data_IF_512093809264
#
_entry.id   IF_512093809264
#
_cell.length_a   1.000
_cell.length_b   1.000
_cell.length_c   1.000
_cell.angle_alpha   90.00
_cell.angle_beta   90.00
_cell.angle_gamma   90.00
#
_symmetry.space_group_name_H-M   'P 1'
#
loop_
_entity.id
_entity.type
_entity.pdbx_description
1 polymer ?
#
# COMPACT_ATOMS: atom_id res chain seq x y z
N UNK A 1 20.84 -14.68 -12.29
CA UNK A 1 19.83 -15.53 -11.35
C UNK A 1 18.25 -14.92 -11.26
N UNK A 2 17.63 -15.76 -11.41
CA UNK A 2 16.35 -15.00 -11.90
C UNK A 2 15.32 -14.94 -10.01
N UNK A 3 14.93 -13.70 -10.17
CA UNK A 3 15.01 -13.00 -9.07
C UNK A 3 13.52 -13.33 -8.40
N UNK A 4 13.38 -14.24 -7.85
CA UNK A 4 12.40 -15.15 -7.30
C UNK A 4 11.42 -14.20 -6.40
N UNK A 5 10.11 -14.28 -7.48
CA UNK A 5 8.94 -13.12 -6.70
C UNK A 5 8.66 -13.37 -5.08
N UNK A 6 9.06 -12.92 -3.91
CA UNK A 6 8.64 -13.08 -2.79
C UNK A 6 6.98 -13.64 -2.48
N UNK A 7 6.18 -13.07 -2.95
CA UNK A 7 4.90 -12.96 -3.16
C UNK A 7 4.04 -14.29 -3.33
N UNK A 8 5.21 -14.84 -4.61
CA UNK A 8 5.03 -15.97 -5.52
C UNK A 8 4.75 -17.35 -4.51
N UNK A 9 4.33 -18.61 -4.49
CA UNK A 9 4.74 -20.00 -4.51
C UNK A 9 5.46 -20.62 -5.58
N UNK A 10 6.70 -20.70 -5.47
CA UNK A 10 7.41 -20.97 -6.19
C UNK A 10 7.49 -22.67 -7.32
N UNK A 11 7.34 -22.27 -8.16
CA UNK A 11 6.86 -23.30 -9.44
C UNK A 11 5.25 -23.23 -9.85
N UNK A 12 5.05 -22.51 -9.02
CA UNK A 12 3.68 -22.82 -9.42
C UNK A 12 2.37 -21.19 -9.98
N UNK A 13 3.18 -19.62 -9.89
CA UNK A 13 2.73 -19.06 -10.09
C UNK A 13 1.90 -18.06 -9.33
N UNK A 14 1.01 -19.03 -8.32
CA UNK A 14 0.47 -18.47 -7.57
C UNK A 14 0.44 -17.93 -6.38
N UNK A 15 0.26 -16.65 -6.05
CA UNK A 15 0.04 -15.88 -5.00
C UNK A 15 0.60 -16.90 -3.76
N UNK A 16 1.45 -16.44 -2.55
CA UNK A 16 1.14 -17.03 -1.03
C UNK A 16 -0.14 -16.95 -0.53
N UNK A 17 -0.89 -17.86 -0.17
CA UNK A 17 -2.30 -17.11 0.93
C UNK A 17 -2.55 -17.68 2.17
N UNK A 18 -3.27 -17.51 2.87
CA UNK A 18 -3.25 -18.38 4.09
C UNK A 18 -4.84 -19.49 3.62
N UNK A 19 -5.26 -19.76 3.16
CA UNK A 19 -6.06 -20.80 2.26
C UNK A 19 -5.73 -22.12 2.02
N UNK A 20 -4.08 -21.84 1.83
CA UNK A 20 -3.01 -22.68 0.90
C UNK A 20 -3.59 -23.23 -0.19
N UNK A 21 -3.92 -22.53 -1.04
CA UNK A 21 -4.60 -22.86 -2.47
C UNK A 21 -3.03 -22.83 -3.69
N UNK A 22 -2.91 -23.84 -3.95
CA UNK A 22 -1.94 -23.93 -5.02
C UNK A 22 -1.95 -23.55 -6.23
N UNK A 23 -3.56 -23.39 -7.13
CA UNK A 23 -4.34 -22.55 -8.04
C UNK A 23 -4.62 -21.86 -7.78
N UNK A 24 -4.54 -20.82 -8.93
CA UNK A 24 -5.46 -19.44 -9.12
C UNK A 24 -6.46 -19.57 -9.05
N UNK A 25 -7.40 -20.82 -9.81
CA UNK A 25 -8.87 -20.96 -9.56
C UNK A 25 -9.43 -21.35 -8.03
N UNK A 26 -8.79 -21.74 -7.42
CA UNK A 26 -9.01 -22.05 -6.09
C UNK A 26 -8.35 -20.85 -4.92
N UNK A 27 -7.86 -19.97 -5.29
CA UNK A 27 -7.35 -19.07 -5.09
C UNK A 27 -8.08 -18.10 -5.01
N UNK A 28 -8.66 -17.52 -6.52
CA UNK A 28 -9.51 -16.62 -6.58
C UNK A 28 -11.05 -17.10 -6.15
N UNK A 29 -11.13 -18.48 -5.98
CA UNK A 29 -13.14 -18.93 -5.32
C UNK A 29 -12.64 -18.44 -3.82
N UNK A 30 -11.71 -18.80 -2.88
CA UNK A 30 -11.53 -18.68 -1.81
C UNK A 30 -11.81 -17.15 -1.58
N UNK A 31 -10.83 -15.66 -2.28
CA UNK A 31 -10.58 -14.63 -2.50
C UNK A 31 -12.10 -13.97 -2.36
N UNK A 32 -13.58 -14.50 -3.62
CA UNK A 32 -14.37 -13.87 -3.88
C UNK A 32 -15.52 -14.10 -2.69
N UNK A 33 -15.10 -15.72 -2.14
CA UNK A 33 -16.53 -15.59 -1.31
C UNK A 33 -16.31 -14.51 0.39
N UNK A 34 -14.70 -14.45 0.32
CA UNK A 34 -14.50 -13.75 1.45
C UNK A 34 -14.91 -12.68 1.51
N UNK A 35 -14.33 -11.38 0.02
CA UNK A 35 -14.47 -10.25 -0.21
C UNK A 35 -16.11 -10.05 -0.14
N UNK A 36 -16.72 -11.06 -1.09
CA UNK A 36 -18.14 -11.02 -1.19
C UNK A 36 -18.94 -10.76 0.71
N UNK A 37 -18.44 -11.77 1.44
CA UNK A 37 -18.91 -11.72 2.66
C UNK A 37 -18.64 -10.06 3.88
N UNK A 38 -16.98 -9.85 3.21
CA UNK A 38 -16.67 -8.33 3.71
C UNK A 38 -17.45 -7.42 3.08
N UNK A 39 -17.55 -7.07 1.78
CA UNK A 39 -18.49 -6.43 0.96
C UNK A 39 -19.79 -6.23 1.62
N UNK A 40 -20.88 -7.49 1.70
CA UNK A 40 -22.00 -7.18 2.55
C UNK A 40 -21.95 -6.83 4.31
N UNK A 41 -20.81 -6.80 4.96
CA UNK A 41 -20.84 -6.02 6.34
C UNK A 41 -20.56 -4.72 5.64
N UNK A 42 -20.00 -4.54 5.25
CA UNK A 42 -19.45 -2.69 4.67
C UNK A 42 -20.73 -2.12 4.06
N UNK A 43 -21.80 -2.79 3.43
CA UNK A 43 -22.96 -1.87 3.22
C UNK A 43 -23.91 -1.97 4.31
N UNK A 44 -23.94 -3.36 5.01
CA UNK A 44 -24.64 -2.69 6.48
C UNK A 44 -23.95 -1.56 7.52
N UNK A 45 -22.98 -1.09 7.21
CA UNK A 45 -22.20 -0.23 8.24
C UNK A 45 -21.22 0.54 6.87
N UNK A 46 -21.45 1.49 6.56
CA UNK A 46 -21.06 2.13 5.67
C UNK A 46 -20.22 3.26 6.32
N UNK A 47 -19.33 3.23 6.00
CA UNK A 47 -18.05 4.18 6.62
C UNK A 47 -17.98 5.40 5.74
N UNK A 48 -17.91 6.75 6.30
CA UNK A 48 -17.91 7.72 6.05
C UNK A 48 -16.60 8.00 4.93
N UNK A 49 -16.19 8.72 3.98
CA UNK A 49 -15.53 8.67 3.18
C UNK A 49 -14.70 9.98 3.54
N UNK A 50 -12.96 9.75 3.98
CA UNK A 50 -12.70 10.69 4.53
C UNK A 50 -11.19 10.78 3.67
N UNK A 51 -11.42 10.39 2.85
CA UNK A 51 -10.65 10.44 1.38
C UNK A 51 -8.61 10.16 1.68
N UNK A 52 -8.63 9.66 2.88
CA UNK A 52 -7.04 9.52 3.05
C UNK A 52 -6.59 7.58 2.48
N UNK A 53 -5.23 8.58 1.93
CA UNK A 53 -4.87 6.65 2.04
C UNK A 53 -4.50 5.97 2.96
N UNK A 54 -4.48 6.19 3.97
CA UNK A 54 -5.17 5.09 5.70
C UNK A 54 -6.36 4.59 5.45
N UNK A 55 -7.14 5.12 5.19
CA UNK A 55 -8.51 4.85 5.00
C UNK A 55 -8.67 4.15 3.68
N UNK A 56 -7.88 4.08 2.56
CA UNK A 56 -8.22 3.10 1.47
C UNK A 56 -7.08 1.70 1.78
N UNK A 57 -5.81 2.31 2.78
CA UNK A 57 -5.29 1.24 3.20
C UNK A 57 -6.18 -0.12 4.48
N UNK A 58 -7.05 0.66 5.06
CA UNK A 58 -7.71 0.30 6.14
C UNK A 58 -8.74 -0.89 5.47
N UNK A 59 -9.38 -0.30 4.19
CA UNK A 59 -10.79 -0.79 3.35
C UNK A 59 -10.09 -1.82 3.10
N UNK A 60 -8.86 -1.92 1.77
CA UNK A 60 -7.96 -2.77 1.38
C UNK A 60 -7.74 -4.11 2.13
N UNK A 61 -7.04 -3.96 3.82
CA UNK A 61 -6.91 -4.53 4.55
C UNK A 61 -8.17 -5.53 5.02
N UNK A 62 -9.01 -4.61 5.27
CA UNK A 62 -11.04 -5.34 5.90
C UNK A 62 -10.95 -6.23 4.67
N UNK A 63 -10.81 -5.67 3.29
CA UNK A 63 -11.54 -6.83 1.95
C UNK A 63 -10.78 -7.87 2.07
N UNK A 64 -9.29 -7.89 1.88
CA UNK A 64 -8.77 -8.62 1.29
C UNK A 64 -7.49 -9.65 2.44
N UNK A 65 -7.76 -9.55 3.33
CA UNK A 65 -6.89 -10.10 4.55
C UNK A 65 -6.28 -11.40 4.64
N UNK A 66 -6.72 -12.41 3.34
CA UNK A 66 -6.14 -13.49 2.84
C UNK A 66 -5.18 -13.42 2.12
N UNK A 67 -4.69 -12.31 1.60
CA UNK A 67 -3.57 -12.19 0.51
C UNK A 67 -2.74 -11.48 0.98
N UNK A 68 -1.39 -12.21 0.53
CA UNK A 68 -0.36 -12.03 1.11
C UNK A 68 0.32 -9.99 0.88
N UNK A 69 -0.39 -9.09 0.55
CA UNK A 69 -0.03 -7.83 -0.40
C UNK A 69 -0.06 -6.71 0.74
N UNK A 70 -1.03 -7.16 1.89
CA UNK A 70 -1.22 -6.06 2.49
C UNK A 70 -0.05 -5.53 3.61
N UNK A 71 0.31 -6.66 3.97
CA UNK A 71 1.36 -6.48 5.39
C UNK A 71 2.80 -5.98 5.09
N UNK A 72 3.51 -6.30 3.68
CA UNK A 72 4.49 -6.04 3.66
C UNK A 72 4.69 -4.18 2.75
N UNK A 73 3.76 -4.07 2.07
CA UNK A 73 3.55 -2.65 1.64
C UNK A 73 3.44 -1.63 2.66
N UNK A 74 2.79 -1.92 3.79
CA UNK A 74 2.53 -1.03 4.96
C UNK A 74 3.44 -0.83 5.71
N UNK A 75 4.26 -1.78 5.81
CA UNK A 75 5.44 -1.77 6.53
C UNK A 75 6.37 -1.09 5.90
N UNK A 76 6.75 -0.79 4.89
CA UNK A 76 7.22 0.10 3.50
C UNK A 76 6.82 1.43 3.87
N UNK A 77 5.58 1.85 3.89
CA UNK A 77 4.70 2.92 3.77
C UNK A 77 5.23 4.05 5.24
N UNK A 78 5.45 3.31 6.25
CA UNK A 78 5.57 3.48 7.31
C UNK A 78 6.92 3.78 7.74
N UNK A 79 7.74 3.11 7.11
CA UNK A 79 9.62 3.89 7.29
C UNK A 79 9.47 4.83 6.49
N UNK A 80 8.70 5.08 5.33
CA UNK A 80 9.04 6.25 4.29
C UNK A 80 8.50 7.62 5.38
N UNK A 81 7.65 7.40 6.06
CA UNK A 81 6.93 8.57 6.67
C UNK A 81 7.79 9.14 7.82
N UNK A 82 8.70 8.14 8.83
CA UNK A 82 9.56 8.53 9.51
C UNK A 82 11.17 8.81 9.65
N UNK A 83 10.87 9.25 7.69
CA UNK A 83 12.45 9.60 7.22
C UNK A 83 12.23 11.32 6.93
N UNK A 84 10.65 11.94 6.27
CA UNK A 84 11.03 13.27 6.04
C UNK A 84 10.83 14.48 7.26
N UNK A 85 12.01 14.17 8.02
CA UNK A 85 12.51 15.30 8.87
C UNK A 85 13.57 15.79 8.99
N UNK A 86 14.61 15.31 7.44
CA UNK A 86 15.63 15.22 7.45
C UNK A 86 15.65 16.73 5.86
N UNK A 87 14.87 17.96 5.72
CA UNK A 87 14.48 18.04 4.45
C UNK A 87 15.91 18.90 3.91
N UNK A 88 16.17 18.31 2.48
CA UNK A 88 17.24 19.15 2.15
C UNK A 88 17.34 20.72 1.65
N UNK A 89 16.33 20.85 1.93
CA UNK A 89 16.32 22.76 1.85
C UNK A 89 16.29 23.50 2.66
N UNK A 90 17.98 23.23 3.04
CA UNK A 90 18.33 24.65 4.01
C UNK A 90 19.54 24.39 3.20
N UNK A 91 19.69 25.70 2.55
CA UNK A 91 20.76 26.51 1.45
C UNK A 91 19.82 26.89 -0.26
N UNK A 92 18.67 27.83 0.33
CA UNK A 92 18.89 28.88 -1.11
C UNK A 92 19.88 29.95 -1.00
N UNK A 93 20.59 30.10 -1.82
CA UNK A 93 21.26 31.40 -1.66
C UNK A 93 20.34 32.95 -1.60
N UNK A 94 20.53 33.84 -0.74
CA UNK A 94 20.20 35.03 -0.28
C UNK A 94 19.89 35.25 -1.88
N UNK A 95 19.16 35.54 -2.53
CA UNK A 95 18.55 36.55 -3.52
C UNK A 95 19.21 37.72 -2.72
N UNK A 96 20.42 38.23 -3.17
CA UNK A 96 20.69 40.21 -3.23
C UNK A 96 19.87 40.85 -4.06
N UNK A 97 19.19 41.77 -2.80
CA UNK A 97 18.73 42.79 -3.25
C UNK A 97 19.59 43.76 -3.62
N UNK A 98 20.65 44.57 -4.92
CA UNK A 98 21.61 44.54 -5.17
C UNK A 98 21.25 45.39 -6.50
N UNK A 99 19.86 45.99 -6.86
CA UNK A 99 19.70 46.92 -8.11
C UNK A 99 18.89 48.16 -7.46
N UNK A 100 20.23 48.93 -6.73
CA UNK A 100 20.45 50.51 -7.10
C UNK A 100 21.57 51.17 -7.07
N UNK A 101 22.28 51.48 -8.30
CA UNK A 101 22.94 52.57 -7.78
C UNK A 101 24.72 52.41 -8.52
N UNK A 102 25.15 52.53 -9.01
CA UNK A 102 26.21 53.51 -9.95
C UNK A 102 25.89 53.17 -11.39
N UNK A 103 25.89 54.04 -12.20
CA UNK A 103 26.52 55.30 -12.49
C UNK A 103 25.52 55.85 -13.66
#
# INVERSE_FOLDING_TARGET
MSDVDPYLIPGTGVLRNLVNAHSGQALNAAENDWVTFRFLQLQKTPLTAEGTVKQLQWIHHFLLLLLSIGLIASRKLRRNNDREDEGPYSNAPELNDGTSRIM
#
